data_IF_231865727146
#
_entry.id   IF_231865727146
#
_cell.length_a   1.000
_cell.length_b   1.000
_cell.length_c   1.000
_cell.angle_alpha   90.00
_cell.angle_beta   90.00
_cell.angle_gamma   90.00
#
_symmetry.space_group_name_H-M   'P 1'
#
loop_
_entity.id
_entity.type
_entity.pdbx_description
1 polymer ?
#
# COMPACT_ATOMS: atom_id res chain seq x y z
N UNK A 1 9.10 28.66 -12.70
CA UNK A 1 8.17 28.55 -12.80
C UNK A 1 6.96 29.19 -11.82
N UNK A 2 6.11 29.69 -13.05
CA UNK A 2 5.21 30.92 -11.84
C UNK A 2 3.92 30.05 -11.11
N UNK A 3 3.53 31.01 -10.39
CA UNK A 3 2.55 29.95 -9.20
C UNK A 3 1.16 29.78 -10.08
N UNK A 4 0.59 30.32 -11.47
CA UNK A 4 -0.10 29.56 -12.25
C UNK A 4 0.84 28.59 -12.69
N UNK A 5 1.83 28.08 -13.66
CA UNK A 5 1.88 27.35 -13.90
C UNK A 5 2.17 25.91 -12.78
N UNK A 6 2.27 26.14 -11.32
CA UNK A 6 2.25 25.44 -10.53
C UNK A 6 0.71 24.83 -10.60
N UNK A 7 -0.16 25.59 -10.31
CA UNK A 7 -1.55 24.95 -10.35
C UNK A 7 -1.78 24.08 -11.44
N UNK A 8 -1.60 24.96 -12.86
CA UNK A 8 -1.82 23.97 -14.03
C UNK A 8 -1.49 22.57 -13.56
N UNK A 9 -0.28 22.22 -13.21
CA UNK A 9 0.85 21.19 -13.12
C UNK A 9 -0.06 19.83 -11.59
N UNK A 10 -0.81 20.55 -10.88
CA UNK A 10 -1.04 20.57 -9.95
C UNK A 10 -2.59 19.96 -9.89
N UNK A 11 -3.51 20.73 -10.33
CA UNK A 11 -4.76 20.08 -11.66
C UNK A 11 -4.47 18.95 -12.56
N UNK A 12 -3.43 19.30 -13.12
CA UNK A 12 -3.16 17.63 -13.66
C UNK A 12 -2.54 16.53 -13.38
N UNK A 13 -2.12 16.53 -12.41
CA UNK A 13 -1.65 15.86 -11.57
C UNK A 13 -2.74 14.83 -10.84
N UNK A 14 -3.49 15.81 -10.11
CA UNK A 14 -4.86 15.22 -9.11
C UNK A 14 -5.76 14.41 -10.46
N UNK A 15 -5.90 14.86 -11.88
CA UNK A 15 -6.74 14.17 -12.87
C UNK A 15 -5.90 13.11 -13.35
N UNK A 16 -5.19 12.69 -13.07
CA UNK A 16 -3.84 11.63 -13.36
C UNK A 16 -4.03 10.51 -12.06
N UNK A 17 -3.97 11.21 -10.41
CA UNK A 17 -3.96 10.45 -9.57
C UNK A 17 -5.81 9.74 -9.46
N UNK A 18 -6.47 10.68 -9.83
CA UNK A 18 -8.22 9.99 -9.82
C UNK A 18 -8.20 9.11 -10.96
N UNK A 19 -7.73 9.48 -12.03
CA UNK A 19 -7.73 7.65 -13.18
C UNK A 19 -7.18 6.63 -12.42
N UNK A 20 -5.84 6.79 -11.76
CA UNK A 20 -5.14 5.72 -11.45
C UNK A 20 -5.83 5.37 -10.75
N UNK A 21 -6.46 6.33 -9.25
CA UNK A 21 -7.51 5.26 -8.69
C UNK A 21 -8.36 4.99 -8.78
N UNK A 22 -9.11 5.23 -9.68
CA UNK A 22 -10.08 4.23 -10.75
C UNK A 22 -9.93 2.73 -11.42
N UNK A 23 -8.69 3.09 -12.03
CA UNK A 23 -8.47 1.94 -12.58
C UNK A 23 -7.84 0.96 -11.27
N UNK A 24 -6.69 1.61 -10.07
CA UNK A 24 -6.50 0.93 -9.38
C UNK A 24 -8.04 -0.13 -8.57
N UNK A 25 -8.74 0.44 -8.17
CA UNK A 25 -10.28 0.16 -7.86
C UNK A 25 -10.69 -0.86 -8.32
N UNK A 26 -10.61 -0.97 -9.87
CA UNK A 26 -11.25 -2.05 -11.09
C UNK A 26 -10.56 -3.51 -11.19
N UNK A 27 -9.00 -2.80 -10.56
CA UNK A 27 -7.95 -3.99 -10.83
C UNK A 27 -8.28 -5.08 -9.36
N UNK A 28 -8.44 -3.93 -8.49
CA UNK A 28 -8.71 -4.71 -6.96
C UNK A 28 -10.06 -5.43 -7.29
N UNK A 29 -11.08 -4.57 -7.71
CA UNK A 29 -12.30 -5.68 -7.87
C UNK A 29 -12.42 -6.87 -8.74
N UNK A 30 -11.32 -7.24 -9.76
CA UNK A 30 -11.28 -8.28 -10.57
C UNK A 30 -10.03 -9.25 -10.16
N UNK A 31 -9.54 -8.57 -8.84
CA UNK A 31 -8.78 -9.57 -7.92
C UNK A 31 -9.45 -10.07 -6.63
N UNK A 32 -10.16 -9.50 -6.13
CA UNK A 32 -11.70 -9.69 -5.02
C UNK A 32 -12.32 -10.82 -5.90
N UNK A 33 -12.78 -10.67 -7.05
CA UNK A 33 -13.49 -11.90 -7.60
C UNK A 33 -12.57 -12.84 -8.03
N UNK A 34 -11.73 -12.75 -8.08
CA UNK A 34 -10.40 -14.35 -8.09
C UNK A 34 -10.61 -15.04 -6.59
N UNK A 35 -10.23 -13.93 -5.68
CA UNK A 35 -10.18 -14.37 -4.34
C UNK A 35 -11.35 -14.98 -3.99
N UNK A 36 -12.46 -14.23 -4.14
CA UNK A 36 -13.97 -15.09 -4.01
C UNK A 36 -14.25 -16.86 -4.78
N UNK A 37 -13.84 -17.09 -5.97
CA UNK A 37 -13.61 -17.78 -6.85
C UNK A 37 -12.61 -18.93 -5.79
N UNK A 38 -11.50 -18.41 -5.15
CA UNK A 38 -10.25 -19.28 -4.64
C UNK A 38 -11.29 -19.37 -2.93
N UNK A 39 -11.83 -19.06 -2.54
CA UNK A 39 -12.75 -19.02 -1.17
C UNK A 39 -13.68 -20.44 -1.36
N UNK A 40 -14.11 -19.95 -2.73
CA UNK A 40 -15.62 -21.02 -3.19
C UNK A 40 -14.95 -22.40 -3.16
N UNK A 41 -13.49 -22.09 -3.77
CA UNK A 41 -12.92 -23.68 -3.97
C UNK A 41 -12.25 -24.16 -2.68
N UNK A 42 -12.61 -23.49 -1.80
CA UNK A 42 -11.06 -23.74 -0.55
C UNK A 42 -9.78 -24.21 -1.17
N UNK A 43 -9.35 -23.70 -1.84
CA UNK A 43 -8.10 -23.82 -2.30
C UNK A 43 -7.16 -22.74 -2.27
N UNK A 44 -5.75 -23.51 -1.74
CA UNK A 44 -4.99 -22.39 -1.06
C UNK A 44 -3.92 -22.13 -3.19
N UNK A 45 -4.16 -22.99 -3.77
CA UNK A 45 -2.98 -22.71 -5.05
C UNK A 45 -4.51 -23.74 -6.28
N UNK A 46 -4.53 -22.51 -7.18
CA UNK A 46 -4.85 -22.37 -8.40
C UNK A 46 -4.01 -22.70 -9.70
N UNK A 47 -4.07 -23.36 -10.76
CA UNK A 47 -3.16 -23.67 -11.90
C UNK A 47 -4.37 -22.92 -13.02
N UNK A 48 -4.54 -21.72 -13.43
CA UNK A 48 -5.55 -21.46 -14.33
C UNK A 48 -4.95 -20.95 -16.01
N UNK A 49 -4.61 -22.00 -16.52
CA UNK A 49 -3.90 -22.16 -17.61
C UNK A 49 -2.18 -21.96 -17.51
N UNK A 50 -1.52 -20.75 -17.93
CA UNK A 50 -0.13 -20.57 -17.81
C UNK A 50 0.04 -19.86 -16.59
N UNK A 51 -1.08 -19.61 -15.37
CA UNK A 51 -0.88 -18.47 -13.99
C UNK A 51 -1.55 -19.56 -12.79
N UNK A 52 -0.04 -19.19 -12.13
CA UNK A 52 -0.67 -20.01 -10.94
C UNK A 52 -0.98 -18.80 -9.49
N UNK A 53 -2.30 -18.92 -9.30
CA UNK A 53 -3.05 -18.40 -8.38
C UNK A 53 -2.71 -18.98 -6.82
N UNK A 54 -1.83 -17.94 -6.07
CA UNK A 54 -1.72 -18.45 -4.46
C UNK A 54 -2.64 -17.67 -3.24
N UNK A 55 -3.72 -18.03 -2.97
CA UNK A 55 -3.78 -17.32 -1.60
C UNK A 55 -4.25 -18.10 -0.36
N UNK A 56 -3.09 -17.59 0.44
CA UNK A 56 -2.44 -18.80 1.43
C UNK A 56 -2.09 -17.65 2.58
N UNK A 57 -2.70 -18.03 3.99
CA UNK A 57 -3.04 -17.07 4.85
C UNK A 57 -1.15 -16.68 5.14
N UNK A 58 -0.92 -15.70 5.40
CA UNK A 58 0.33 -15.36 5.70
C UNK A 58 0.45 -14.73 6.86
N UNK A 59 0.81 -15.34 7.77
CA UNK A 59 1.45 -14.53 9.66
C UNK A 59 2.17 -13.82 9.08
N UNK A 60 1.58 -12.84 9.59
CA UNK A 60 2.55 -11.54 9.91
C UNK A 60 3.23 -10.82 11.06
N UNK A 61 4.08 -11.36 11.59
CA UNK A 61 4.84 -10.99 12.96
C UNK A 61 4.75 -9.35 13.09
N UNK A 62 4.55 -8.09 13.52
CA UNK A 62 4.70 -6.95 13.61
C UNK A 62 5.43 -6.85 15.02
N UNK A 63 6.44 -6.21 14.99
CA UNK A 63 6.68 -5.54 16.01
C UNK A 63 6.11 -4.51 16.64
N UNK A 64 5.41 -4.90 18.00
CA UNK A 64 4.42 -3.63 18.80
C UNK A 64 5.88 -2.80 19.40
N UNK A 65 6.09 -1.71 18.65
CA UNK A 65 6.76 -0.79 18.37
C UNK A 65 6.50 0.34 19.56
N UNK A 66 5.17 0.33 19.90
CA UNK A 66 4.42 1.11 21.21
C UNK A 66 4.41 0.50 22.86
N UNK A 67 4.50 -0.61 22.68
CA UNK A 67 4.42 -1.14 24.02
C UNK A 67 6.00 -1.50 24.22
N UNK A 68 6.28 -1.66 23.13
CA UNK A 68 8.38 -1.67 23.39
C UNK A 68 8.68 -0.23 23.90
N UNK A 69 8.07 0.90 23.12
CA UNK A 69 8.73 1.92 23.29
C UNK A 69 8.21 2.66 25.29
N UNK A 70 6.76 2.31 25.38
CA UNK A 70 6.13 2.27 27.13
C UNK A 70 7.21 1.70 27.85
N UNK A 71 7.48 0.50 27.75
CA UNK A 71 8.43 -0.62 28.74
C UNK A 71 9.97 -0.27 28.38
N UNK A 72 10.61 -0.01 27.53
CA UNK A 72 11.84 0.25 27.10
C UNK A 72 12.10 1.50 26.45
N UNK A 73 11.64 2.37 26.65
CA UNK A 73 11.93 3.79 26.01
C UNK A 73 13.33 4.35 25.46
N UNK A 74 14.36 4.19 26.81
CA UNK A 74 15.95 4.36 26.78
C UNK A 74 16.72 3.15 25.64
N UNK A 75 15.61 2.12 25.60
CA UNK A 75 16.60 1.50 24.58
C UNK A 75 16.16 1.49 23.52
N UNK A 76 14.50 1.93 23.10
CA UNK A 76 14.46 2.04 21.68
C UNK A 76 15.50 3.46 21.27
N UNK A 77 15.86 4.48 22.17
CA UNK A 77 16.75 5.71 21.48
C UNK A 77 17.68 5.31 21.54
N UNK A 78 18.41 4.42 21.70
CA UNK A 78 19.69 3.68 22.23
C UNK A 78 19.68 2.85 20.47
N UNK A 79 18.51 2.48 19.65
CA UNK A 79 19.05 1.79 18.59
C UNK A 79 17.97 2.65 17.54
N UNK A 80 17.73 3.84 17.49
CA UNK A 80 16.85 4.54 16.78
C UNK A 80 17.96 5.67 16.18
N UNK A 81 18.43 5.30 14.81
CA UNK A 81 19.00 5.97 13.71
C UNK A 81 17.90 7.10 13.32
N UNK A 82 18.71 8.60 13.24
CA UNK A 82 17.43 9.30 12.39
C UNK A 82 18.40 9.46 10.75
N UNK A 83 17.46 9.37 10.12
CA UNK A 83 17.35 9.41 8.61
C UNK A 83 16.77 10.67 8.35
N UNK A 84 17.41 11.26 6.98
CA UNK A 84 16.52 12.67 6.92
C UNK A 84 16.37 12.40 5.59
N UNK A 85 14.80 12.70 4.53
CA UNK A 85 14.78 12.40 3.19
C UNK A 85 13.54 13.51 3.01
N UNK A 86 13.46 13.96 1.96
CA UNK A 86 12.43 15.12 1.63
C UNK A 86 10.69 14.62 1.08
N UNK A 87 10.34 14.62 1.17
CA UNK A 87 9.03 14.07 0.92
C UNK A 87 8.15 15.02 -0.06
N UNK A 88 7.48 14.68 -0.84
CA UNK A 88 6.67 15.49 -1.67
C UNK A 88 4.89 15.10 -1.33
N UNK A 89 4.51 16.20 -0.84
CA UNK A 89 3.12 16.36 -0.74
C UNK A 89 2.46 17.27 -1.31
N UNK A 90 1.48 17.19 -2.06
CA UNK A 90 0.21 18.39 -2.14
C UNK A 90 -0.94 18.09 -1.63
N UNK A 91 -1.12 18.85 -0.60
CA UNK A 91 -2.44 18.79 0.55
C UNK A 91 -3.38 20.33 -0.04
N UNK A 92 -4.88 20.18 -0.35
CA UNK A 92 -5.51 21.17 -0.58
C UNK A 92 -6.21 21.56 0.62
#
# INVERSE_FOLDING_TARGET
MTKTELITKIEALNEWETLLEEAKAEAEAIRDSIKAEMLERETEELVAGSYIIRWTSVLSNRFDTTNFKKMYGELYKAFTKQSASRRFSISC
#
